data_IF_948860306649
#
_entry.id   IF_948860306649
#
_cell.length_a   1.000
_cell.length_b   1.000
_cell.length_c   1.000
_cell.angle_alpha   90.00
_cell.angle_beta   90.00
_cell.angle_gamma   90.00
#
_symmetry.space_group_name_H-M   'P 1'
#
loop_
_entity.id
_entity.type
_entity.pdbx_description
1 polymer ?
#
# COMPACT_ATOMS: atom_id res chain seq x y z
N UNK A 1 29.56 0.17 -17.59
CA UNK A 1 28.45 -0.62 -16.49
C UNK A 1 26.93 -0.36 -16.35
N UNK A 2 26.08 -1.18 -16.86
CA UNK A 2 24.47 -0.78 -17.17
C UNK A 2 24.49 -1.81 -15.67
N UNK A 3 24.61 -1.38 -14.39
CA UNK A 3 24.11 -1.82 -13.32
C UNK A 3 23.54 -1.40 -12.25
N UNK A 4 22.41 -0.23 -12.23
CA UNK A 4 21.15 -0.36 -11.69
C UNK A 4 20.32 -0.81 -11.28
N UNK A 5 19.99 -1.26 -9.86
CA UNK A 5 18.86 -1.92 -9.71
C UNK A 5 17.80 -1.40 -10.31
N UNK A 6 17.02 -2.32 -10.92
CA UNK A 6 15.94 -1.67 -11.68
C UNK A 6 14.58 -1.41 -10.58
N UNK A 7 13.68 -0.76 -11.26
CA UNK A 7 12.80 0.16 -9.84
C UNK A 7 12.21 -0.60 -9.87
N UNK A 8 11.96 -2.18 -10.39
CA UNK A 8 11.40 -3.14 -9.88
C UNK A 8 11.78 -4.33 -8.16
N UNK A 9 13.02 -4.10 -8.70
CA UNK A 9 13.97 -4.58 -7.57
C UNK A 9 13.80 -3.85 -6.28
N UNK A 10 13.98 -2.19 -6.11
CA UNK A 10 13.85 -1.91 -5.32
C UNK A 10 12.71 -1.73 -5.12
N UNK A 11 11.49 -1.67 -5.42
CA UNK A 11 9.73 -2.08 -5.00
C UNK A 11 10.16 -3.19 -3.94
N UNK A 12 10.49 -4.34 -4.91
CA UNK A 12 10.21 -5.39 -4.25
C UNK A 12 11.05 -5.64 -2.48
N UNK A 13 12.06 -5.19 -2.59
CA UNK A 13 12.54 -4.65 -1.48
C UNK A 13 12.12 -3.99 -0.27
N UNK A 14 11.56 -2.66 -0.65
CA UNK A 14 10.68 -1.75 0.32
C UNK A 14 9.50 -2.61 1.14
N UNK A 15 8.89 -3.41 -0.29
CA UNK A 15 7.33 -3.70 0.38
C UNK A 15 7.99 -5.07 1.17
N UNK A 16 8.71 -6.24 1.21
CA UNK A 16 9.54 -7.07 2.02
C UNK A 16 9.66 -6.17 3.45
N UNK A 17 10.50 -5.32 3.17
CA UNK A 17 11.00 -4.17 4.81
C UNK A 17 9.73 -3.70 5.01
N UNK A 18 8.61 -3.48 4.44
CA UNK A 18 7.28 -2.85 5.31
C UNK A 18 6.75 -3.65 5.68
N UNK A 19 6.27 -4.82 5.06
CA UNK A 19 5.90 -6.26 5.73
C UNK A 19 6.38 -6.84 6.54
N UNK A 20 7.88 -6.30 7.50
CA UNK A 20 8.47 -6.37 8.18
C UNK A 20 8.26 -5.66 9.70
N UNK A 21 7.75 -4.72 9.40
CA UNK A 21 6.96 -3.23 10.37
C UNK A 21 6.36 -3.94 10.93
N UNK A 22 6.48 -3.91 12.37
CA UNK A 22 5.06 -4.18 13.52
C UNK A 22 3.74 -3.66 12.83
N UNK A 23 2.84 -4.56 12.72
CA UNK A 23 1.59 -3.94 12.49
C UNK A 23 1.03 -3.28 11.61
N UNK A 24 2.06 -3.35 10.43
CA UNK A 24 1.45 -2.88 8.84
C UNK A 24 1.44 -4.53 8.24
N UNK A 25 0.09 -4.10 7.47
CA UNK A 25 -0.29 -5.19 6.31
C UNK A 25 0.34 -4.55 4.87
N UNK A 26 0.86 -5.54 4.24
CA UNK A 26 0.42 -5.29 2.86
C UNK A 26 -0.12 -6.03 1.92
N UNK A 27 -0.98 -5.62 1.33
CA UNK A 27 -1.50 -6.96 0.13
C UNK A 27 -1.49 -6.29 -0.92
N UNK A 28 -1.02 -7.31 -2.13
CA UNK A 28 -1.08 -7.30 -3.58
C UNK A 28 -2.06 -7.30 -4.08
N UNK A 29 -2.62 -6.79 -5.32
CA UNK A 29 -3.59 -6.69 -5.63
C UNK A 29 -3.50 -6.51 -7.19
N UNK A 30 -4.17 -8.05 -7.54
CA UNK A 30 -3.94 -8.18 -8.63
C UNK A 30 -4.87 -8.51 -9.99
N UNK A 31 -4.71 -8.14 -11.13
CA UNK A 31 -6.27 -8.33 -11.74
C UNK A 31 -6.55 -9.93 -12.61
N UNK A 32 -7.44 -9.93 -13.35
CA UNK A 32 -7.48 -11.38 -13.57
C UNK A 32 -6.37 -12.06 -14.53
N UNK A 33 -5.27 -11.45 -15.19
CA UNK A 33 -4.45 -12.03 -15.77
C UNK A 33 -3.30 -12.23 -14.64
N UNK A 34 -3.36 -11.83 -13.33
CA UNK A 34 -2.44 -12.06 -12.47
C UNK A 34 -1.38 -10.68 -12.52
N UNK A 35 -1.53 -9.97 -13.25
CA UNK A 35 -0.53 -8.95 -13.08
C UNK A 35 -1.09 -7.84 -11.71
N UNK A 36 -0.22 -7.34 -11.10
CA UNK A 36 0.00 -6.54 -9.63
C UNK A 36 -0.71 -5.10 -10.35
N UNK A 37 -1.77 -4.34 -10.07
CA UNK A 37 -2.41 -3.61 -10.29
C UNK A 37 -2.29 -2.70 -9.45
N UNK A 38 -2.37 -3.07 -8.00
CA UNK A 38 -2.02 -2.43 -7.24
C UNK A 38 -1.45 -2.35 -5.77
N UNK A 39 -0.71 -1.84 -5.06
CA UNK A 39 -0.54 -2.25 -3.51
C UNK A 39 -0.72 -1.49 -2.85
N UNK A 40 -1.87 -2.10 -1.49
CA UNK A 40 -2.31 -2.12 -0.43
C UNK A 40 -1.83 -1.94 0.73
N UNK A 41 -1.08 -0.66 1.41
CA UNK A 41 -0.45 -1.02 2.12
C UNK A 41 -1.52 -0.28 3.77
N UNK A 42 -1.55 -0.72 4.54
CA UNK A 42 -2.20 -0.75 6.15
C UNK A 42 -1.24 -0.51 7.07
N UNK A 43 -0.87 0.61 7.44
CA UNK A 43 0.15 0.74 8.72
C UNK A 43 -0.55 0.64 9.77
N UNK A 44 0.31 0.43 11.37
CA UNK A 44 -0.98 0.64 12.72
C UNK A 44 -1.39 2.13 12.62
N UNK A 45 -0.94 2.98 12.18
CA UNK A 45 -1.65 4.61 12.30
C UNK A 45 -3.03 4.75 11.34
N UNK A 46 -2.79 4.15 9.98
CA UNK A 46 -4.18 3.79 9.27
C UNK A 46 -5.24 2.92 10.09
N UNK A 47 -4.62 1.88 10.73
CA UNK A 47 -5.55 1.21 11.43
C UNK A 47 -6.43 1.37 12.56
N UNK A 48 -5.89 2.83 12.95
CA UNK A 48 -6.43 3.27 14.48
C UNK A 48 -6.95 4.29 13.41
N UNK A 49 -7.13 4.75 12.47
CA UNK A 49 -7.90 5.75 11.74
C UNK A 49 -9.63 4.92 11.55
N UNK A 50 -8.79 4.10 11.19
CA UNK A 50 -10.39 3.01 10.57
C UNK A 50 -11.43 2.62 11.50
N UNK A 51 -9.97 2.14 12.49
CA UNK A 51 -11.30 1.58 14.09
C UNK A 51 -11.78 3.37 14.07
N UNK A 52 -11.43 4.24 14.46
CA UNK A 52 -11.82 5.22 14.77
C UNK A 52 -13.10 5.94 14.23
N UNK A 53 -13.05 5.45 12.86
CA UNK A 53 -14.15 6.12 12.03
C UNK A 53 -15.36 5.22 11.95
N UNK A 54 -15.25 4.00 12.11
CA UNK A 54 -16.37 2.65 12.49
C UNK A 54 -17.42 2.68 11.12
N UNK A 55 -17.07 2.95 9.77
CA UNK A 55 -17.52 2.92 8.55
C UNK A 55 -16.87 2.81 7.02
N UNK A 56 -17.42 3.51 6.35
CA UNK A 56 -17.09 3.21 4.82
C UNK A 56 -16.08 4.42 4.19
N UNK A 57 -14.81 4.49 5.23
CA UNK A 57 -13.62 5.09 5.02
C UNK A 57 -12.81 4.62 3.71
N UNK A 58 -12.59 5.53 2.97
CA UNK A 58 -11.40 4.99 1.56
C UNK A 58 -10.22 6.07 2.00
N UNK A 59 -8.87 5.53 2.14
CA UNK A 59 -7.63 6.63 1.85
C UNK A 59 -6.93 5.57 1.03
N UNK A 60 -6.55 6.57 -0.22
CA UNK A 60 -5.18 6.28 -1.32
C UNK A 60 -4.10 7.08 -1.12
N UNK A 61 -3.09 6.68 -0.84
CA UNK A 61 -1.71 7.77 -0.82
C UNK A 61 -1.09 7.54 -2.05
N UNK A 62 -1.62 8.85 -3.16
CA UNK A 62 -0.54 8.88 -4.21
C UNK A 62 0.28 9.91 -3.52
N UNK A 63 1.86 9.34 -4.24
CA UNK A 63 2.85 10.25 -4.50
C UNK A 63 2.60 11.78 -4.34
N UNK A 64 3.01 12.68 -3.35
CA UNK A 64 3.20 13.95 -3.49
C UNK A 64 1.36 14.46 -3.07
N UNK A 65 0.14 13.74 -2.76
CA UNK A 65 -1.17 13.80 -2.37
C UNK A 65 -1.79 13.21 -1.31
N UNK A 66 -2.98 12.97 -1.01
CA UNK A 66 -3.50 12.05 -0.43
C UNK A 66 -5.05 12.53 -0.78
N UNK A 67 -5.70 11.41 -0.79
CA UNK A 67 -6.52 11.43 -1.83
C UNK A 67 -7.74 10.48 -0.69
N UNK A 68 -8.89 11.47 -0.53
CA UNK A 68 -9.56 11.03 0.30
C UNK A 68 -11.09 10.65 -0.47
N UNK A 69 -11.77 9.55 0.27
CA UNK A 69 -12.85 9.33 -1.07
C UNK A 69 -14.15 8.66 0.58
N UNK A 70 -15.42 8.67 0.44
CA UNK A 70 -16.39 8.25 0.99
C UNK A 70 -17.37 7.55 0.11
N UNK A 71 -17.71 6.41 0.28
CA UNK A 71 -18.79 5.43 -0.20
C UNK A 71 -19.99 6.27 0.52
N UNK A 72 -21.02 6.16 -0.55
CA UNK A 72 -22.69 6.52 0.19
C UNK A 72 -23.58 5.41 -0.19
#
# INVERSE_FOLDING_TARGET
MLGGESAETKLNEMLQDLARVDDTDVMLIQDQLDVTCAIAIQTSAQKLMFKAWGQSLAMDWTHGTNNLGYHI
#
